data_IF_532334414483
#
_entry.id   IF_532334414483
#
_cell.length_a   1.000
_cell.length_b   1.000
_cell.length_c   1.000
_cell.angle_alpha   90.00
_cell.angle_beta   90.00
_cell.angle_gamma   90.00
#
_symmetry.space_group_name_H-M   'P 1'
#
loop_
_entity.id
_entity.type
_entity.pdbx_description
1 polymer ?
#
# COMPACT_ATOMS: atom_id res chain seq x y z
N UNK A 1 -6.22 14.05 -7.51
CA UNK A 1 -7.15 13.33 -6.19
C UNK A 1 -7.37 14.53 -5.39
N UNK A 2 -8.83 14.83 -5.27
CA UNK A 2 -9.33 15.90 -4.30
C UNK A 2 -9.83 14.53 -2.91
N UNK A 3 -9.26 14.57 -1.88
CA UNK A 3 -9.79 13.58 -0.75
C UNK A 3 -10.51 14.26 -0.35
N UNK A 4 -11.04 15.45 -0.25
CA UNK A 4 -12.20 16.18 0.68
C UNK A 4 -13.71 15.73 0.38
N UNK A 5 -13.80 15.05 -1.10
CA UNK A 5 -15.07 13.98 -1.27
C UNK A 5 -15.31 12.66 -1.20
N UNK A 6 -14.66 12.17 -0.68
CA UNK A 6 -13.76 10.55 -1.03
C UNK A 6 -13.84 9.90 0.40
N UNK A 7 -14.33 8.89 0.81
CA UNK A 7 -14.37 8.54 2.33
C UNK A 7 -12.55 8.07 1.82
N UNK A 8 -12.05 8.52 2.99
CA UNK A 8 -10.40 8.09 3.08
C UNK A 8 -10.93 8.12 4.38
N UNK A 9 -9.56 6.70 4.48
CA UNK A 9 -8.97 6.73 5.63
C UNK A 9 -7.56 6.50 5.63
N UNK A 10 -7.12 5.92 7.32
CA UNK A 10 -5.91 5.18 6.98
C UNK A 10 -6.04 4.08 7.17
N UNK A 11 -5.39 2.77 6.97
CA UNK A 11 -5.51 1.23 7.00
C UNK A 11 -3.86 1.45 7.48
N UNK A 12 -3.78 -0.14 8.81
CA UNK A 12 -2.66 -0.93 8.57
C UNK A 12 -3.17 -2.21 8.77
N UNK A 13 -2.43 -3.40 8.11
CA UNK A 13 -2.76 -4.30 8.25
C UNK A 13 -2.20 -4.80 9.34
N UNK A 14 -1.02 -4.08 10.32
CA UNK A 14 -0.40 -4.54 11.82
C UNK A 14 -1.40 -4.52 12.66
N UNK A 15 -2.20 -3.06 12.64
CA UNK A 15 -3.32 -3.17 14.07
C UNK A 15 -4.08 -3.58 13.60
N UNK A 16 -4.75 -4.30 12.36
CA UNK A 16 -6.07 -4.64 12.42
C UNK A 16 -5.71 -6.44 12.18
N UNK A 17 -4.85 -7.35 12.22
CA UNK A 17 -4.32 -8.30 11.94
C UNK A 17 -3.47 -8.33 12.93
N UNK A 18 -2.95 -7.96 13.54
CA UNK A 18 -1.62 -8.14 14.21
C UNK A 18 -0.36 -8.86 13.83
N UNK A 19 0.03 -8.81 12.50
CA UNK A 19 0.84 -9.68 11.87
C UNK A 19 1.53 -8.98 11.17
N UNK A 20 2.76 -8.98 11.07
CA UNK A 20 3.91 -8.57 10.00
C UNK A 20 3.38 -8.88 8.56
N UNK A 21 3.57 -9.91 8.55
CA UNK A 21 2.89 -10.87 7.02
C UNK A 21 2.24 -10.79 6.50
N UNK A 22 0.87 -9.63 7.02
CA UNK A 22 0.07 -9.44 6.03
C UNK A 22 0.07 -8.03 5.48
N UNK A 23 0.37 -8.01 3.67
CA UNK A 23 0.80 -6.77 2.88
C UNK A 23 -0.74 -6.30 2.32
N UNK A 24 -0.88 -4.78 1.84
CA UNK A 24 -1.89 -4.20 1.12
C UNK A 24 -1.18 -4.82 -0.18
N UNK A 25 -1.90 -4.97 -0.74
CA UNK A 25 -1.33 -5.74 -2.55
C UNK A 25 -2.33 -4.52 -3.13
N UNK A 26 -1.84 -3.87 -4.43
CA UNK A 26 -2.70 -3.57 -5.77
C UNK A 26 -2.20 -4.20 -6.84
N UNK A 27 -3.04 -4.97 -7.64
CA UNK A 27 -2.99 -5.74 -9.05
C UNK A 27 -3.10 -4.59 -10.16
N UNK A 28 -2.04 -4.73 -10.69
CA UNK A 28 -1.66 -3.67 -12.07
C UNK A 28 -1.53 -4.66 -13.00
N UNK A 29 -2.09 -3.82 -14.36
CA UNK A 29 -1.85 -4.27 -15.87
C UNK A 29 -0.69 -3.62 -16.67
N UNK A 30 0.07 -4.42 -16.77
CA UNK A 30 1.41 -3.29 -18.04
C UNK A 30 0.55 -2.50 -18.74
N UNK A 31 0.94 -1.08 -19.13
CA UNK A 31 -0.13 -0.88 -20.11
C UNK A 31 0.58 -0.86 -21.40
N UNK A 32 1.56 -1.13 -21.80
CA UNK A 32 1.88 -1.84 -22.83
C UNK A 32 3.08 -2.93 -22.59
N UNK A 33 3.87 -3.78 -23.79
CA UNK A 33 5.00 -4.98 -23.53
C UNK A 33 6.11 -4.33 -23.54
N UNK A 34 6.19 -3.11 -23.71
CA UNK A 34 7.23 -2.27 -23.10
C UNK A 34 7.95 -1.56 -21.81
N UNK A 35 6.70 -1.26 -21.14
CA UNK A 35 6.78 -0.97 -19.87
C UNK A 35 7.69 -1.56 -19.10
N UNK A 36 8.07 -0.27 -18.38
CA UNK A 36 9.62 -0.18 -17.72
C UNK A 36 8.90 0.36 -16.16
N UNK A 37 8.51 -0.62 -15.00
CA UNK A 37 8.88 -0.44 -13.67
C UNK A 37 9.73 0.46 -13.37
N UNK A 38 9.78 1.44 -12.82
CA UNK A 38 10.73 2.21 -12.00
C UNK A 38 10.81 3.02 -10.72
N UNK A 39 9.43 3.14 -10.31
CA UNK A 39 8.89 3.71 -9.05
C UNK A 39 7.13 3.46 -8.78
N UNK A 40 7.32 2.96 -7.78
CA UNK A 40 6.22 2.79 -6.59
C UNK A 40 5.91 4.00 -5.63
N UNK A 41 4.77 4.72 -5.77
CA UNK A 41 4.21 5.74 -5.28
C UNK A 41 3.29 5.59 -4.29
N UNK A 42 2.74 5.71 -3.04
CA UNK A 42 2.13 5.43 -1.70
C UNK A 42 1.67 6.16 -1.07
N UNK A 43 1.01 6.51 -1.14
CA UNK A 43 -0.07 7.30 0.30
C UNK A 43 0.20 6.86 1.57
N UNK A 44 0.91 6.92 2.63
CA UNK A 44 1.25 6.45 3.60
C UNK A 44 1.49 7.64 4.63
N UNK A 45 1.21 7.39 6.09
CA UNK A 45 2.16 8.32 6.88
C UNK A 45 2.86 7.96 8.23
N UNK A 46 4.10 8.48 8.46
CA UNK A 46 4.48 7.94 9.40
C UNK A 46 4.03 8.18 10.86
N UNK A 47 2.96 9.24 11.09
CA UNK A 47 2.34 9.71 12.22
C UNK A 47 3.47 10.77 12.89
N UNK A 48 2.91 12.24 12.49
CA UNK A 48 3.01 12.96 13.65
C UNK A 48 2.45 13.71 14.75
N UNK A 49 3.08 13.37 15.91
CA UNK A 49 2.68 13.46 17.21
C UNK A 49 2.63 14.74 17.40
N UNK A 50 0.76 15.54 17.82
CA UNK A 50 0.46 16.82 17.59
C UNK A 50 0.73 17.83 18.68
N UNK A 51 0.93 16.42 19.50
CA UNK A 51 1.06 16.72 21.42
C UNK A 51 2.23 17.20 21.40
N UNK A 52 3.38 16.38 21.45
CA UNK A 52 4.26 16.30 21.72
C UNK A 52 5.71 17.41 20.50
N UNK A 53 4.96 17.46 19.64
CA UNK A 53 5.47 18.28 18.59
C UNK A 53 6.90 17.01 17.90
N UNK A 54 6.34 15.82 17.96
CA UNK A 54 7.67 15.02 17.45
C UNK A 54 7.47 13.86 16.44
N UNK A 55 8.34 13.29 15.51
CA UNK A 55 8.31 12.13 15.19
C UNK A 55 8.04 10.75 15.67
N UNK A 56 7.80 9.90 15.21
CA UNK A 56 8.17 8.80 15.88
C UNK A 56 9.50 7.87 15.42
N UNK A 57 9.56 6.84 16.16
CA UNK A 57 10.76 6.19 16.30
C UNK A 57 10.53 5.22 14.77
N UNK A 58 12.03 5.32 14.03
CA UNK A 58 11.97 4.74 12.48
C UNK A 58 11.63 3.23 13.22
N UNK A 59 11.07 2.86 11.97
CA UNK A 59 10.65 1.09 11.92
C UNK A 59 10.65 1.19 10.22
N UNK A 60 10.59 -0.28 10.01
CA UNK A 60 10.87 -0.76 8.81
C UNK A 60 9.15 -0.97 8.40
N UNK A 61 9.23 -0.52 6.84
CA UNK A 61 8.38 -1.12 5.74
C UNK A 61 8.76 -1.87 5.12
N UNK A 62 7.94 -2.47 4.28
CA UNK A 62 8.94 -3.55 2.91
C UNK A 62 7.60 -3.44 1.96
N UNK A 63 8.52 -3.31 0.86
CA UNK A 63 7.63 -3.42 -0.55
C UNK A 63 8.24 -4.79 -1.07
N UNK A 64 6.77 -5.48 -1.71
CA UNK A 64 6.92 -6.54 -3.14
C UNK A 64 6.77 -6.05 -3.90
N UNK A 65 7.33 -6.62 -5.26
CA UNK A 65 6.74 -6.91 -6.60
C UNK A 65 6.96 -8.19 -6.73
N UNK A 66 5.53 -8.51 -7.42
CA UNK A 66 4.92 -10.29 -7.60
C UNK A 66 4.70 -10.18 -9.22
N UNK A 67 4.80 -11.41 -9.93
CA UNK A 67 4.05 -11.62 -11.37
C UNK A 67 2.81 -11.84 -10.83
N UNK A 68 2.21 -11.81 -12.11
CA UNK A 68 0.83 -12.53 -11.69
C UNK A 68 -0.05 -13.78 -11.24
N UNK A 69 1.30 -14.98 -10.86
CA UNK A 69 1.51 -15.63 -10.61
C UNK A 69 2.23 -15.40 -8.73
N UNK A 70 1.72 -14.85 -8.39
CA UNK A 70 2.54 -14.49 -7.18
C UNK A 70 4.05 -14.45 -7.64
N UNK A 71 5.16 -15.37 -8.17
CA UNK A 71 6.26 -15.39 -7.55
C UNK A 71 6.79 -14.00 -7.53
N UNK A 72 7.83 -14.03 -6.73
CA UNK A 72 8.48 -12.62 -5.90
C UNK A 72 9.35 -12.38 -7.23
N UNK A 73 9.33 -11.11 -7.60
CA UNK A 73 10.25 -10.79 -8.57
C UNK A 73 11.29 -9.62 -8.30
N UNK A 74 11.14 -8.94 -7.13
CA UNK A 74 11.22 -7.98 -6.36
C UNK A 74 11.41 -7.78 -5.01
N UNK A 75 12.28 -7.32 -4.05
CA UNK A 75 12.02 -6.92 -2.58
C UNK A 75 13.06 -5.65 -1.73
N UNK A 76 11.86 -5.19 -1.47
CA UNK A 76 13.20 -4.05 -0.59
C UNK A 76 12.22 -3.83 0.72
N UNK A 77 13.19 -3.55 1.79
CA UNK A 77 12.64 -2.72 2.97
C UNK A 77 13.77 -1.48 3.66
N UNK A 78 13.06 -0.82 4.10
CA UNK A 78 13.77 0.58 4.62
C UNK A 78 13.09 1.31 5.59
N UNK A 79 13.75 2.26 6.64
CA UNK A 79 12.51 3.04 7.52
C UNK A 79 11.75 3.60 6.69
N UNK A 80 10.82 4.10 7.48
CA UNK A 80 9.53 4.27 7.20
C UNK A 80 9.41 5.75 6.88
N UNK A 81 10.15 6.94 7.62
CA UNK A 81 10.34 8.01 7.55
C UNK A 81 11.72 8.61 6.54
N UNK A 82 12.22 7.97 5.53
CA UNK A 82 12.60 8.14 4.26
C UNK A 82 11.60 8.53 3.41
N UNK A 83 10.36 7.98 4.13
CA UNK A 83 8.94 7.88 2.40
C UNK A 83 7.91 8.80 3.01
N UNK A 84 7.82 8.69 4.46
CA UNK A 84 6.39 8.85 5.33
C UNK A 84 6.13 10.04 5.98
N UNK A 85 7.46 10.97 6.35
CA UNK A 85 7.92 11.81 7.61
C UNK A 85 6.85 13.26 7.00
N UNK A 86 6.16 13.59 7.68
CA UNK A 86 5.20 14.75 6.98
C UNK A 86 4.11 15.48 8.54
N UNK A 87 4.75 16.59 9.16
CA UNK A 87 3.85 17.17 10.20
C UNK A 87 2.10 17.36 9.95
N UNK A 88 1.90 16.55 8.48
CA UNK A 88 0.79 17.74 8.19
C UNK A 88 -0.62 16.94 7.78
N UNK A 89 -0.28 15.30 7.61
CA UNK A 89 -0.63 14.15 7.17
C UNK A 89 0.01 13.01 6.08
N UNK A 90 -1.16 12.51 5.97
CA UNK A 90 -0.59 11.10 5.09
C UNK A 90 0.04 12.58 3.71
N UNK A 91 1.23 11.47 2.85
CA UNK A 91 1.79 12.01 1.87
C UNK A 91 2.02 11.08 0.97
N UNK A 92 2.82 11.47 -0.49
CA UNK A 92 2.75 10.06 -1.36
C UNK A 92 4.44 9.91 -1.14
N UNK A 93 5.05 8.61 -0.68
CA UNK A 93 6.35 8.77 -0.56
C UNK A 93 6.56 7.67 -1.76
N UNK A 94 7.82 8.13 -2.52
CA UNK A 94 7.94 7.36 -3.67
C UNK A 94 9.45 6.54 -3.33
N UNK A 95 9.46 5.37 -3.48
CA UNK A 95 10.00 4.48 -3.57
C UNK A 95 10.44 4.02 -5.38
N UNK A 96 12.02 4.64 -5.24
CA UNK A 96 12.90 3.89 -6.41
C UNK A 96 12.95 2.48 -6.42
N UNK A 97 13.14 1.85 -7.83
CA UNK A 97 12.93 0.36 -7.79
C UNK A 97 14.26 0.53 -9.03
N UNK A 98 15.19 -1.00 -9.11
CA UNK A 98 15.60 -1.19 -10.23
C UNK A 98 14.63 -0.96 -11.22
N UNK A 99 15.26 -0.88 -12.56
CA UNK A 99 14.49 -0.95 -13.39
C UNK A 99 13.84 -2.20 -13.82
N UNK A 100 12.44 -2.73 -13.91
CA UNK A 100 11.52 -3.84 -14.46
C UNK A 100 11.44 -3.92 -15.60
N UNK A 101 11.79 -4.82 -16.44
CA UNK A 101 10.18 -4.58 -17.57
C UNK A 101 9.06 -5.66 -16.88
N UNK A 102 8.23 -5.06 -17.56
CA UNK A 102 6.40 -5.71 -17.22
C UNK A 102 5.99 -6.03 -18.01
N UNK A 103 5.44 -7.23 -18.01
CA UNK A 103 4.50 -7.52 -18.80
C UNK A 103 3.27 -8.69 -18.00
N UNK A 104 1.64 -7.84 -19.03
CA UNK A 104 0.57 -8.53 -18.49
C UNK A 104 0.14 -7.92 -16.93
N UNK A 105 -0.35 -8.60 -16.00
CA UNK A 105 -0.31 -8.71 -15.16
C UNK A 105 0.50 -8.59 -13.59
N UNK A 106 0.74 -8.13 -12.82
CA UNK A 106 1.72 -7.82 -11.59
C UNK A 106 0.79 -7.02 -10.51
N UNK A 107 1.54 -7.77 -9.40
CA UNK A 107 1.44 -7.08 -8.21
C UNK A 107 2.25 -6.18 -7.42
N UNK A 108 2.02 -5.06 -6.79
CA UNK A 108 3.02 -4.26 -5.70
C UNK A 108 2.38 -4.55 -4.36
N UNK A 109 3.06 -4.92 -3.41
CA UNK A 109 2.54 -5.49 -2.24
C UNK A 109 3.11 -4.70 -1.27
N UNK A 110 2.82 -3.38 -0.71
CA UNK A 110 3.11 -3.07 0.55
C UNK A 110 2.90 -3.39 2.00
N UNK A 111 3.94 -3.33 2.91
CA UNK A 111 3.71 -3.87 4.57
C UNK A 111 4.21 -2.77 4.61
N UNK A 112 2.80 -2.31 5.95
CA UNK A 112 3.18 -1.00 6.59
C UNK A 112 4.09 -1.29 8.08
N UNK A 113 3.94 -2.72 8.35
CA UNK A 113 4.54 -3.26 9.50
C UNK A 113 4.12 -2.22 11.12
N UNK A 114 3.16 -1.72 11.15
CA UNK A 114 2.52 -0.79 12.19
C UNK A 114 3.77 0.16 12.14
N UNK A 115 4.16 0.95 10.92
CA UNK A 115 5.09 2.21 10.54
C UNK A 115 4.96 3.13 10.12
N UNK A 116 3.72 3.04 9.10
CA UNK A 116 3.43 3.95 8.22
C UNK A 116 1.70 3.17 7.40
N UNK A 117 1.01 3.47 8.53
CA UNK A 117 0.12 3.02 7.28
C UNK A 117 -0.73 3.70 6.23
N UNK A 118 -1.04 2.94 5.63
CA UNK A 118 -1.54 3.16 3.75
C UNK A 118 -2.69 4.08 4.11
N UNK A 119 -2.91 4.85 3.16
CA UNK A 119 -4.54 5.51 2.32
C UNK A 119 -5.37 4.56 1.76
N UNK A 120 -6.50 4.39 2.40
CA UNK A 120 -7.40 3.81 2.04
C UNK A 120 -8.56 4.38 1.81
N UNK A 121 -9.19 4.10 0.46
CA UNK A 121 -10.52 4.40 -0.55
C UNK A 121 -11.95 3.75 -0.40
N UNK A 122 -12.51 3.53 0.85
CA UNK A 122 -13.94 2.91 0.78
C UNK A 122 -14.28 2.92 -0.50
N UNK A 123 -14.77 1.38 -0.91
CA UNK A 123 -15.42 1.52 -2.05
C UNK A 123 -16.48 0.01 -2.11
N UNK A 124 -17.85 0.18 -2.95
CA UNK A 124 -18.42 -1.25 -2.98
C UNK A 124 -17.80 -2.26 -3.10
N UNK A 125 -16.71 -2.17 -3.92
CA UNK A 125 -15.62 -3.33 -4.35
C UNK A 125 -14.56 -3.05 -4.50
N UNK A 126 -13.95 -4.09 -3.72
CA UNK A 126 -12.03 -3.42 -3.81
C UNK A 126 -11.43 -4.07 -5.38
N UNK A 127 -12.38 -3.80 -6.05
CA UNK A 127 -11.40 -4.00 -7.27
C UNK A 127 -10.22 -4.85 -8.00
N UNK A 128 -9.15 -3.83 -7.50
CA UNK A 128 -7.76 -4.37 -7.87
C UNK A 128 -6.92 -4.54 -6.45
N UNK A 129 -7.45 -4.26 -5.44
CA UNK A 129 -6.84 -4.28 -4.57
C UNK A 129 -7.24 -5.40 -3.43
N UNK A 130 -5.99 -6.11 -2.60
CA UNK A 130 -5.86 -7.30 -1.69
C UNK A 130 -5.30 -7.37 -0.64
N UNK A 131 -5.14 -7.78 0.15
CA UNK A 131 -4.62 -7.98 0.93
C UNK A 131 -4.02 -9.54 0.39
N UNK A 132 -2.98 -9.71 1.08
CA UNK A 132 -1.64 -10.76 1.03
C UNK A 132 -1.22 -11.22 1.85
N UNK A 133 -1.08 -12.68 2.21
CA UNK A 133 -0.49 -13.42 3.53
C UNK A 133 1.02 -13.98 3.25
N UNK A 134 1.88 -13.53 1.59
CA UNK A 134 2.54 -14.57 1.27
C UNK A 134 2.41 -15.80 0.78
N UNK A 135 1.61 -15.88 0.65
CA UNK A 135 1.38 -16.93 -0.43
C UNK A 135 0.10 -17.26 -1.15
N UNK A 136 -1.21 -15.88 -0.75
CA UNK A 136 -2.35 -16.03 -1.58
C UNK A 136 -2.79 -14.51 -1.44
N UNK A 137 -4.16 -14.17 -2.36
CA UNK A 137 -4.41 -12.75 -2.29
C UNK A 137 -5.98 -13.04 -1.74
N UNK A 138 -6.21 -12.54 -0.95
CA UNK A 138 -7.67 -12.15 -0.76
C UNK A 138 -8.31 -10.75 -0.97
N UNK A 139 -10.11 -10.40 -1.48
CA UNK A 139 -10.54 -9.27 -1.82
C UNK A 139 -10.11 -8.20 -0.62
N UNK A 140 -9.73 -7.16 -0.76
CA UNK A 140 -9.53 -5.96 0.20
C UNK A 140 -10.62 -5.55 0.85
N UNK A 141 -11.62 -6.38 1.38
CA UNK A 141 -12.62 -6.54 1.79
C UNK A 141 -13.40 -6.70 3.38
N UNK A 142 -14.08 -5.93 4.07
CA UNK A 142 -14.35 -5.85 5.18
C UNK A 142 -16.04 -6.06 5.63
N UNK A 143 -16.18 -7.02 6.60
CA UNK A 143 -18.07 -7.03 7.24
C UNK A 143 -17.78 -5.61 8.58
N UNK A 144 -18.76 -4.64 8.10
CA UNK A 144 -18.89 -3.88 9.15
C UNK A 144 -19.50 -4.71 10.00
N UNK A 145 -19.35 -4.61 11.63
CA UNK A 145 -20.19 -5.41 12.55
C UNK A 145 -21.12 -4.84 12.91
N UNK A 146 -21.39 -3.94 12.72
CA UNK A 146 -22.64 -2.81 12.94
C UNK A 146 -24.00 -3.17 11.94
N UNK A 147 -23.47 -2.69 10.69
CA UNK A 147 -24.40 -2.54 9.66
C UNK A 147 -24.77 -4.33 8.52
N UNK A 148 -23.35 -5.11 9.11
CA UNK A 148 -23.71 -6.40 8.65
C UNK A 148 -23.32 -6.11 7.03
N UNK A 149 -22.71 -5.17 6.55
CA UNK A 149 -22.63 -4.75 4.84
C UNK A 149 -21.01 -4.81 4.57
N UNK A 150 -20.90 -5.84 3.65
CA UNK A 150 -19.54 -5.67 3.38
C UNK A 150 -18.85 -4.26 2.53
N UNK A 151 -17.91 -4.06 2.63
CA UNK A 151 -17.28 -2.36 2.54
C UNK A 151 -15.99 -2.91 1.89
N UNK A 152 -15.51 -2.83 0.85
CA UNK A 152 -14.05 -2.94 -0.17
C UNK A 152 -13.13 -1.36 -0.14
N UNK A 153 -12.30 -1.76 0.19
CA UNK A 153 -10.85 -0.79 0.06
C UNK A 153 -10.10 -0.73 -1.04
N UNK A 154 -9.74 0.27 -1.63
CA UNK A 154 -9.00 0.49 -2.69
C UNK A 154 -7.66 1.38 -1.73
N UNK A 155 -6.37 0.36 -2.05
CA UNK A 155 -5.36 0.89 -1.45
C UNK A 155 -4.57 2.00 -2.26
N UNK A 156 -3.81 3.11 -1.91
CA UNK A 156 -3.67 4.20 -2.40
C UNK A 156 -2.13 3.95 -3.24
N UNK A 157 -2.29 3.05 -3.64
CA UNK A 157 -0.87 2.74 -4.62
C UNK A 157 -0.54 3.00 -6.21
N UNK A 158 0.30 3.29 -6.49
CA UNK A 158 0.64 4.29 -7.88
C UNK A 158 1.87 3.18 -8.60
N UNK A 159 1.75 3.05 -9.71
CA UNK A 159 3.04 2.77 -10.37
C UNK A 159 4.04 3.67 -11.33
N UNK A 160 4.91 4.00 -11.42
CA UNK A 160 5.52 4.82 -12.48
C UNK A 160 6.75 4.52 -13.16
N UNK A 161 6.68 4.63 -14.48
CA UNK A 161 7.44 3.56 -15.86
C UNK A 161 7.39 4.27 -16.89
N UNK A 162 8.01 4.18 -17.99
CA UNK A 162 8.05 4.41 -19.43
C UNK A 162 7.76 3.35 -20.31
#
# INVERSE_FOLDING_TARGET
MNFSETNFTLFSSFEVFGSFGIGEAVKFTAPSSGFKLQKVRILAWSGFNNTTKTYPAERDIMLEIRDKDLNLLYKFADGQNNYFLSPEGPTFGEIEIPEMKMTGDFYVVFYDRGAAPIGAIEVADSGNSYLFNGAETFPAEFVDQDTNETIGYNWVIQTLGE
#
